data_IF_513310484818
#
_entry.id   IF_513310484818
#
_cell.length_a   1.000
_cell.length_b   1.000
_cell.length_c   1.000
_cell.angle_alpha   90.00
_cell.angle_beta   90.00
_cell.angle_gamma   90.00
#
_symmetry.space_group_name_H-M   'P 1'
#
loop_
_entity.id
_entity.type
_entity.pdbx_description
1 polymer ?
#
# COMPACT_ATOMS: atom_id res chain seq x y z
N UNK A 1 -14.06 -13.28 27.67
CA UNK A 1 -12.45 -13.47 26.65
C UNK A 1 -12.30 -13.67 25.26
N UNK A 2 -11.40 -13.14 24.77
CA UNK A 2 -11.49 -12.61 23.20
C UNK A 2 -10.40 -13.74 22.69
N UNK A 3 -10.62 -14.37 21.61
CA UNK A 3 -9.73 -14.92 20.91
C UNK A 3 -9.47 -14.61 19.73
N UNK A 4 -8.20 -14.69 19.61
CA UNK A 4 -7.59 -14.48 17.68
C UNK A 4 -8.69 -15.04 16.72
N UNK A 5 -9.25 -14.22 15.82
CA UNK A 5 -9.80 -14.72 14.75
C UNK A 5 -9.45 -15.42 13.54
N UNK A 6 -8.25 -15.49 13.85
CA UNK A 6 -7.53 -16.33 12.66
C UNK A 6 -7.30 -17.92 13.49
N UNK A 7 -6.83 -18.06 14.78
CA UNK A 7 -6.38 -19.38 15.39
C UNK A 7 -7.24 -19.60 16.12
N UNK A 8 -8.14 -18.93 16.98
CA UNK A 8 -8.99 -19.77 17.51
C UNK A 8 -8.42 -19.91 19.04
N UNK A 9 -7.01 -19.11 19.25
CA UNK A 9 -6.40 -19.63 20.42
C UNK A 9 -6.93 -17.71 21.31
N UNK A 10 -6.91 -18.01 22.68
CA UNK A 10 -7.26 -17.39 23.50
C UNK A 10 -5.99 -16.33 23.59
N UNK A 11 -6.53 -14.75 23.53
CA UNK A 11 -5.37 -13.92 23.31
C UNK A 11 -5.60 -13.29 25.29
N UNK A 12 -4.46 -13.26 25.35
CA UNK A 12 -3.42 -12.22 27.11
C UNK A 12 -2.40 -11.34 26.29
N UNK A 13 -2.71 -11.11 27.65
CA UNK A 13 -1.29 -10.29 27.83
C UNK A 13 0.31 -10.55 27.02
N UNK A 14 0.20 -11.81 27.39
CA UNK A 14 1.65 -12.44 26.67
C UNK A 14 1.46 -12.54 25.45
N UNK A 15 0.92 -13.08 24.89
CA UNK A 15 0.41 -13.49 23.41
C UNK A 15 -0.49 -12.27 22.45
N UNK A 16 -1.21 -11.43 22.86
CA UNK A 16 -1.66 -10.52 21.86
C UNK A 16 -0.72 -9.30 21.72
N UNK A 17 -1.36 -9.09 19.87
CA UNK A 17 -0.33 -8.07 19.22
C UNK A 17 -0.87 -7.03 18.99
N UNK A 18 -0.72 -5.69 18.67
CA UNK A 18 -1.06 -4.75 18.71
C UNK A 18 -1.40 -4.50 16.61
N UNK A 19 -2.31 -5.11 16.75
CA UNK A 19 -2.72 -4.52 15.00
C UNK A 19 -3.30 -3.65 14.74
N UNK A 20 -1.99 -3.26 13.63
CA UNK A 20 -2.99 -2.07 12.45
C UNK A 20 -4.20 -2.96 11.90
N UNK A 21 -5.30 -2.02 11.32
CA UNK A 21 -6.37 -2.49 11.31
C UNK A 21 -5.94 -2.05 9.62
N UNK A 22 -6.00 -0.60 9.70
CA UNK A 22 -5.71 -0.37 8.34
C UNK A 22 -3.84 0.09 8.08
N UNK A 23 -3.51 -1.05 6.81
CA UNK A 23 -2.36 -0.94 7.31
C UNK A 23 -1.06 0.48 7.47
N UNK A 24 0.04 -0.19 8.14
CA UNK A 24 0.57 1.25 8.78
C UNK A 24 1.36 1.67 7.01
N UNK A 25 1.71 0.65 6.34
CA UNK A 25 2.55 1.05 4.71
C UNK A 25 1.96 2.28 4.23
N UNK A 26 0.74 2.33 4.33
CA UNK A 26 -0.35 3.77 3.82
C UNK A 26 -1.06 4.77 4.97
N UNK A 27 -0.05 4.54 5.72
CA UNK A 27 -0.12 5.65 6.70
C UNK A 27 -1.78 5.48 7.89
N UNK A 28 -1.95 3.83 8.04
CA UNK A 28 -2.93 3.62 8.70
C UNK A 28 -3.00 4.03 9.82
N UNK A 29 -3.72 4.38 11.04
CA UNK A 29 -3.27 4.32 12.38
C UNK A 29 -4.62 3.71 13.46
N UNK A 30 -5.42 3.49 12.84
CA UNK A 30 -6.48 2.33 13.72
C UNK A 30 -5.74 1.02 14.21
N UNK A 31 -5.85 1.14 15.51
CA UNK A 31 -5.44 -0.33 15.91
C UNK A 31 -6.34 -1.26 16.96
N UNK A 32 -6.08 -2.27 16.97
CA UNK A 32 -6.87 -2.85 18.01
C UNK A 32 -5.96 -4.13 18.47
N UNK A 33 -5.85 -4.08 20.11
CA UNK A 33 -4.87 -5.84 20.62
C UNK A 33 -5.60 -6.95 20.90
N UNK A 34 -7.52 -6.71 20.39
CA UNK A 34 -7.96 -7.64 20.66
C UNK A 34 -8.84 -8.51 19.04
N UNK A 35 -7.93 -8.40 17.90
CA UNK A 35 -8.22 -9.20 17.09
C UNK A 35 -7.38 -10.86 17.11
N UNK A 36 -5.96 -10.30 17.21
CA UNK A 36 -5.31 -11.61 16.89
C UNK A 36 -4.10 -11.58 17.51
N UNK A 37 -3.30 -13.01 17.81
CA UNK A 37 -2.70 -12.95 18.35
C UNK A 37 -1.26 -12.52 17.98
N UNK A 38 -0.05 -12.58 18.69
CA UNK A 38 1.40 -12.68 17.66
C UNK A 38 1.84 -13.03 16.65
N UNK A 39 1.48 -14.94 17.12
CA UNK A 39 2.24 -15.72 15.99
C UNK A 39 1.78 -15.61 14.69
N UNK A 40 0.26 -15.42 14.53
CA UNK A 40 -0.80 -15.34 13.57
C UNK A 40 0.01 -13.65 13.21
N UNK A 41 -0.42 -13.03 13.68
CA UNK A 41 0.18 -11.58 13.19
C UNK A 41 1.46 -11.57 12.55
N UNK A 42 2.61 -11.64 13.31
CA UNK A 42 3.68 -12.09 12.50
C UNK A 42 3.85 -12.83 11.37
N UNK A 43 3.14 -13.78 11.13
CA UNK A 43 2.89 -14.96 9.80
C UNK A 43 2.33 -14.19 8.97
N UNK A 44 1.36 -13.17 8.93
CA UNK A 44 0.21 -12.36 7.87
C UNK A 44 1.21 -11.55 7.79
N UNK A 45 2.08 -10.61 8.24
CA UNK A 45 2.73 -9.76 8.29
C UNK A 45 3.83 -9.73 7.24
N UNK A 46 4.66 -11.00 7.72
CA UNK A 46 5.77 -11.50 6.48
C UNK A 46 5.54 -11.97 5.46
N UNK A 47 4.09 -12.38 5.44
CA UNK A 47 3.65 -12.67 3.87
C UNK A 47 2.54 -11.51 3.50
N UNK A 48 1.37 -11.31 3.84
CA UNK A 48 0.43 -10.62 3.20
C UNK A 48 0.49 -8.71 3.04
N UNK A 49 1.14 -8.60 4.44
CA UNK A 49 1.38 -7.50 4.42
C UNK A 49 2.69 -6.99 4.14
N UNK A 50 3.28 -8.01 4.27
CA UNK A 50 4.74 -7.55 3.54
C UNK A 50 4.25 -7.23 1.85
N UNK A 51 3.73 -8.06 1.23
CA UNK A 51 3.66 -8.20 -0.16
C UNK A 51 2.40 -6.58 -0.58
N UNK A 52 1.89 -6.24 0.33
CA UNK A 52 0.50 -4.96 0.47
C UNK A 52 1.82 -4.02 0.48
N UNK A 53 2.71 -3.81 1.31
CA UNK A 53 3.71 -2.52 1.44
C UNK A 53 4.39 -2.42 0.27
N UNK A 54 4.81 -3.17 -0.89
CA UNK A 54 5.19 -3.03 -2.30
C UNK A 54 4.22 -2.24 -3.12
N UNK A 55 3.09 -2.53 -2.90
CA UNK A 55 2.25 -2.01 -3.93
C UNK A 55 1.60 -0.66 -3.05
N UNK A 56 1.72 -0.48 -1.65
CA UNK A 56 1.49 0.66 -1.01
C UNK A 56 2.57 1.71 -0.79
N UNK A 57 3.45 1.15 -1.30
CA UNK A 57 4.91 2.37 -1.16
C UNK A 57 5.27 3.37 -2.12
N UNK A 58 4.13 2.84 -3.32
CA UNK A 58 4.37 3.51 -4.41
C UNK A 58 3.25 4.12 -4.12
N UNK A 59 2.05 4.49 -3.99
CA UNK A 59 0.68 5.13 -3.21
C UNK A 59 1.45 6.69 -2.44
N UNK A 60 2.11 5.51 -1.32
CA UNK A 60 2.39 6.30 0.12
C UNK A 60 3.77 7.49 -0.59
N UNK A 61 4.64 7.35 -1.59
CA UNK A 61 5.25 7.76 -1.86
C UNK A 61 4.99 8.96 -2.89
N UNK A 62 3.86 8.44 -3.14
CA UNK A 62 3.02 10.02 -4.27
C UNK A 62 2.79 10.72 -2.91
N UNK A 63 1.52 10.76 -2.15
CA UNK A 63 1.27 11.60 -0.89
C UNK A 63 2.15 11.72 -0.40
N UNK A 64 3.41 10.98 -0.25
CA UNK A 64 4.47 11.49 0.46
C UNK A 64 4.27 11.28 2.12
N UNK A 65 3.56 10.17 2.40
CA UNK A 65 2.56 9.64 3.52
C UNK A 65 3.82 9.83 5.02
N UNK A 66 3.33 10.25 6.01
CA UNK A 66 3.98 10.06 7.00
C UNK A 66 3.64 8.66 8.02
N UNK A 67 4.53 7.64 7.98
CA UNK A 67 4.57 6.50 9.03
C UNK A 67 4.90 6.32 9.67
N UNK A 68 4.54 5.99 11.11
CA UNK A 68 4.98 5.73 12.23
C UNK A 68 6.13 4.51 12.61
N UNK A 69 6.51 3.87 11.29
CA UNK A 69 7.38 3.04 11.52
C UNK A 69 7.70 3.28 10.14
N UNK A 70 9.83 3.63 10.35
CA UNK A 70 10.20 3.89 8.83
C UNK A 70 10.30 4.96 8.06
N UNK A 71 10.79 5.17 7.02
CA UNK A 71 10.24 6.10 6.28
C UNK A 71 9.57 5.44 5.21
N UNK A 72 9.16 6.06 3.92
CA UNK A 72 8.59 5.90 2.75
C UNK A 72 10.13 5.75 1.98
N UNK A 73 10.48 4.57 0.98
CA UNK A 73 11.53 4.31 0.36
C UNK A 73 11.22 4.66 -0.89
N UNK A 74 12.74 4.95 -1.47
CA UNK A 74 12.67 5.61 -2.97
C UNK A 74 12.37 4.39 -4.09
N UNK A 75 11.85 4.87 -5.15
CA UNK A 75 11.29 3.27 -5.74
C UNK A 75 12.03 3.55 -7.31
N UNK A 76 12.63 2.35 -7.68
CA UNK A 76 13.48 2.49 -9.05
C UNK A 76 12.34 2.16 -10.19
N UNK A 77 12.41 3.39 -10.95
CA UNK A 77 11.89 3.51 -12.18
C UNK A 77 12.23 3.57 -13.59
N UNK A 78 11.86 3.76 -14.66
CA UNK A 78 12.73 3.80 -15.95
C UNK A 78 11.92 4.96 -16.66
N UNK A 79 12.93 6.16 -16.88
CA UNK A 79 12.20 6.73 -17.97
C UNK A 79 11.61 5.98 -19.38
N UNK A 80 10.26 6.51 -19.55
CA UNK A 80 9.83 5.79 -20.49
C UNK A 80 10.36 6.47 -22.56
N UNK A 81 10.51 7.81 -21.93
CA UNK A 81 11.22 8.20 -23.50
C UNK A 81 12.81 7.89 -23.66
N UNK A 82 13.70 8.04 -22.44
CA UNK A 82 15.00 7.45 -22.48
C UNK A 82 15.45 5.85 -22.46
N UNK A 83 14.79 5.70 -21.61
CA UNK A 83 15.09 4.27 -20.87
C UNK A 83 15.55 4.34 -19.87
N UNK A 84 16.69 5.68 -19.63
CA UNK A 84 17.03 6.21 -18.06
C UNK A 84 16.59 5.45 -16.87
N UNK A 85 17.15 5.10 -16.54
CA UNK A 85 17.40 4.46 -14.48
C UNK A 85 16.99 5.66 -13.99
N UNK A 86 16.02 5.46 -13.34
CA UNK A 86 15.24 6.35 -12.20
C UNK A 86 14.77 6.15 -10.97
N UNK A 87 15.34 6.93 -9.60
CA UNK A 87 14.96 6.84 -8.58
C UNK A 87 13.67 8.35 -8.06
N UNK A 88 12.74 7.67 -7.63
CA UNK A 88 11.26 8.39 -7.32
C UNK A 88 11.68 8.30 -5.50
N UNK A 89 11.63 9.40 -5.27
CA UNK A 89 11.81 9.50 -3.31
C UNK A 89 10.48 10.15 -3.76
N UNK A 90 10.42 10.05 -2.04
CA UNK A 90 8.65 10.55 -1.24
C UNK A 90 8.54 12.02 -1.90
N UNK A 91 7.66 11.88 -1.93
CA UNK A 91 6.42 13.30 -3.20
C UNK A 91 7.07 13.54 -4.70
N UNK A 92 7.20 11.93 -4.78
CA UNK A 92 7.34 11.51 -6.24
C UNK A 92 8.55 13.07 -6.86
N UNK A 93 9.61 12.77 -5.93
CA UNK A 93 10.84 13.87 -6.70
C UNK A 93 12.30 12.82 -7.21
N UNK A 94 12.15 13.00 -8.41
CA UNK A 94 12.76 12.74 -9.57
C UNK A 94 14.14 12.74 -9.61
N UNK A 95 15.10 11.38 -9.39
CA UNK A 95 16.60 11.51 -9.50
C UNK A 95 16.94 10.52 -10.91
N UNK A 96 18.15 10.67 -11.03
CA UNK A 96 18.81 9.82 -11.91
C UNK A 96 19.29 8.84 -10.88
N UNK A 97 18.99 7.42 -11.42
CA UNK A 97 19.75 6.37 -10.53
C UNK A 97 21.27 6.02 -10.59
N UNK A 98 21.91 6.86 -11.91
CA UNK A 98 23.19 6.57 -12.08
C UNK A 98 23.64 7.91 -11.85
N UNK A 99 25.04 7.96 -11.54
CA UNK A 99 26.00 9.31 -11.49
C UNK A 99 26.29 9.46 -12.46
N UNK A 100 25.85 10.98 -12.68
CA UNK A 100 26.37 12.13 -14.21
C UNK A 100 27.76 11.99 -13.96
N UNK A 101 28.58 11.83 -14.50
CA UNK A 101 30.10 12.61 -14.44
C UNK A 101 30.36 13.02 -15.65
N UNK A 102 30.70 15.03 -15.46
CA UNK A 102 31.11 15.34 -16.76
C UNK A 102 32.57 15.77 -16.41
N UNK A 103 33.29 15.21 -17.40
CA UNK A 103 35.30 15.87 -17.18
C UNK A 103 35.88 16.95 -18.17
N UNK A 104 36.18 18.32 -17.94
CA UNK A 104 36.47 18.91 -18.62
C UNK A 104 38.19 18.99 -18.55
N UNK A 105 38.53 19.69 -19.34
CA UNK A 105 40.14 19.57 -18.80
C UNK A 105 40.60 19.96 -17.81
N UNK A 106 40.06 20.84 -16.83
CA UNK A 106 40.83 21.16 -15.51
C UNK A 106 39.44 21.13 -14.11
N UNK A 107 38.52 20.14 -14.43
CA UNK A 107 37.23 20.09 -13.67
C UNK A 107 36.74 18.06 -14.44
N UNK A 108 36.60 17.29 -12.85
CA UNK A 108 35.77 16.52 -13.20
C UNK A 108 34.52 16.63 -11.99
N UNK A 109 33.33 16.77 -12.85
CA UNK A 109 32.09 16.84 -12.15
C UNK A 109 31.66 16.20 -11.74
N UNK A 110 30.96 15.37 -10.62
CA UNK A 110 30.04 14.17 -10.19
C UNK A 110 28.57 14.54 -9.87
N UNK A 111 27.93 14.43 -10.36
CA UNK A 111 26.31 14.50 -9.94
C UNK A 111 25.72 13.65 -9.56
N UNK A 112 25.06 13.66 -8.23
CA UNK A 112 24.33 12.34 -7.89
C UNK A 112 23.01 12.73 -6.97
N UNK A 113 21.69 12.49 -6.41
CA UNK A 113 21.09 13.05 -5.29
C UNK A 113 21.51 12.67 -3.89
N UNK A 114 22.26 11.29 -4.20
CA UNK A 114 22.79 10.27 -2.90
C UNK A 114 24.22 11.05 -2.84
N UNK A 115 24.45 12.23 -1.43
CA UNK A 115 25.98 12.38 -1.22
C UNK A 115 27.00 11.22 -1.28
N UNK A 116 26.48 10.21 -0.49
CA UNK A 116 27.58 8.93 -0.76
C UNK A 116 27.52 8.24 -1.76
N UNK A 117 26.94 7.88 -2.88
CA UNK A 117 27.55 7.52 -4.03
C UNK A 117 28.04 8.66 -4.63
N UNK A 118 27.93 10.25 -4.57
CA UNK A 118 28.94 10.83 -5.17
C UNK A 118 30.53 11.15 -5.18
N UNK A 119 30.63 10.20 -3.55
CA UNK A 119 31.79 10.32 -2.59
C UNK A 119 32.40 8.52 -3.28
N UNK A 120 31.53 7.80 -3.26
CA UNK A 120 32.36 6.23 -3.59
C UNK A 120 32.52 6.43 -4.82
N UNK A 121 31.98 7.29 -6.11
CA UNK A 121 32.51 7.83 -7.68
C UNK A 121 33.55 8.49 -7.78
N UNK A 122 33.93 9.64 -6.58
CA UNK A 122 34.66 10.18 -7.04
C UNK A 122 35.97 9.32 -6.62
N UNK A 123 35.93 8.27 -5.79
CA UNK A 123 36.98 7.81 -5.11
C UNK A 123 38.26 6.76 -6.36
N UNK A 124 36.57 5.95 -6.85
CA UNK A 124 37.06 5.27 -7.94
C UNK A 124 37.63 5.85 -9.35
N UNK A 125 37.08 7.28 -9.54
CA UNK A 125 37.79 7.97 -10.85
C UNK A 125 38.94 8.59 -10.06
N UNK A 126 39.48 8.81 -8.85
CA UNK A 126 40.75 9.09 -8.81
C UNK A 126 41.92 8.31 -8.23
N UNK A 127 41.09 6.93 -8.07
CA UNK A 127 42.14 5.75 -8.43
C UNK A 127 42.26 5.26 -9.33
N UNK A 128 41.40 5.51 -10.57
CA UNK A 128 41.63 5.32 -12.43
C UNK A 128 42.85 6.31 -12.54
N UNK A 129 42.85 7.12 -12.13
CA UNK A 129 43.55 8.82 -12.99
C UNK A 129 44.73 8.28 -12.95
N UNK A 130 45.27 8.40 -11.45
CA UNK A 130 46.35 8.51 -10.94
C UNK A 130 46.48 7.94 -9.43
N UNK A 131 45.91 7.17 -9.38
CA UNK A 131 46.03 5.88 -7.62
C UNK A 131 45.62 7.29 -6.36
N UNK A 132 45.47 8.25 -6.30
CA UNK A 132 45.05 9.35 -5.82
C UNK A 132 43.96 9.15 -4.32
N UNK A 133 44.25 9.19 -3.13
CA UNK A 133 43.33 8.85 -2.64
C UNK A 133 42.74 10.48 -1.97
N UNK A 134 41.29 10.29 -2.25
CA UNK A 134 40.21 11.48 -1.76
C UNK A 134 39.70 11.17 -1.06
N UNK A 135 39.45 12.31 0.32
CA UNK A 135 38.84 12.19 1.41
C UNK A 135 37.51 13.27 1.61
N UNK A 136 36.83 13.13 2.20
CA UNK A 136 34.89 13.96 1.94
C UNK A 136 35.70 15.48 2.18
N UNK A 137 36.89 16.53 2.75
CA UNK A 137 37.42 17.58 2.70
C UNK A 137 37.94 17.90 1.57
N UNK A 138 38.05 17.15 0.98
CA UNK A 138 38.71 17.38 -0.22
C UNK A 138 37.49 17.90 -1.95
N UNK A 139 36.44 17.33 -1.13
CA UNK A 139 34.93 17.87 -2.05
C UNK A 139 34.29 18.97 -1.62
N UNK A 140 33.61 19.75 -2.91
CA UNK A 140 32.79 20.44 -2.45
C UNK A 140 31.76 20.09 -2.79
N UNK A 141 30.46 20.31 -2.55
CA UNK A 141 29.19 20.33 -3.08
C UNK A 141 28.39 21.22 -3.30
N UNK A 142 27.64 21.22 -4.16
CA UNK A 142 26.76 22.03 -4.38
C UNK A 142 25.55 21.76 -5.08
N UNK A 143 24.47 22.02 -4.43
CA UNK A 143 22.59 21.65 -4.47
C UNK A 143 22.30 22.07 -5.66
N UNK A 144 22.03 20.95 -6.92
CA UNK A 144 21.35 21.63 -8.34
C UNK A 144 20.03 21.32 -8.24
N UNK A 145 19.22 22.21 -8.53
CA UNK A 145 17.45 21.74 -9.27
C UNK A 145 17.97 21.62 -10.54
N UNK A 146 17.31 20.69 -10.99
CA UNK A 146 17.24 20.40 -12.44
C UNK A 146 15.42 20.50 -12.54
N UNK A 147 15.33 21.68 -13.17
CA UNK A 147 13.89 22.17 -13.94
C UNK A 147 13.39 21.34 -15.09
N UNK A 148 13.80 20.46 -15.51
CA UNK A 148 13.46 20.27 -16.91
C UNK A 148 12.47 18.60 -16.83
N UNK A 149 12.04 18.70 -17.37
CA UNK A 149 10.77 18.12 -17.86
C UNK A 149 9.81 17.13 -17.24
N UNK A 150 8.17 17.07 -17.59
CA UNK A 150 7.74 16.06 -16.88
C UNK A 150 8.29 14.56 -17.77
N UNK A 151 9.43 13.96 -16.45
CA UNK A 151 9.32 12.81 -17.13
C UNK A 151 8.51 11.84 -16.94
N UNK A 152 7.49 11.27 -17.66
CA UNK A 152 7.10 10.08 -17.67
C UNK A 152 7.51 9.03 -17.15
N UNK A 153 7.64 8.60 -16.41
CA UNK A 153 8.02 7.09 -15.70
C UNK A 153 7.20 5.54 -15.72
N UNK A 154 7.93 4.82 -15.52
CA UNK A 154 7.77 3.50 -15.43
C UNK A 154 8.28 3.05 -14.08
N UNK A 155 7.15 2.32 -13.32
CA UNK A 155 7.91 1.39 -11.86
C UNK A 155 7.39 0.40 -12.41
N UNK A 156 8.03 -0.81 -12.77
CA UNK A 156 8.30 -1.88 -12.41
C UNK A 156 8.05 -2.80 -10.89
N UNK A 157 6.99 -3.32 -10.85
CA UNK A 157 7.06 -4.35 -9.51
C UNK A 157 6.22 -5.60 -9.30
N UNK A 158 6.82 -6.51 -9.05
CA UNK A 158 6.52 -7.58 -8.94
C UNK A 158 5.27 -7.69 -7.94
N UNK A 159 4.50 -7.91 -8.05
CA UNK A 159 3.54 -8.16 -7.38
C UNK A 159 2.86 -9.85 -6.91
N UNK A 160 2.70 -10.13 -5.89
CA UNK A 160 1.90 -11.42 -5.56
C UNK A 160 0.35 -10.92 -5.61
N UNK A 161 -0.41 -11.69 -6.43
CA UNK A 161 -1.88 -11.24 -6.33
C UNK A 161 -2.38 -11.60 -5.03
N UNK A 162 -2.55 -12.71 -4.94
CA UNK A 162 -3.28 -13.55 -4.00
C UNK A 162 -3.23 -13.12 -2.71
N UNK A 163 -1.78 -12.56 -2.34
CA UNK A 163 -1.26 -12.75 -1.08
C UNK A 163 -1.72 -10.93 -0.46
N UNK A 164 -1.32 -9.92 -1.75
CA UNK A 164 -1.69 -8.88 -1.83
C UNK A 164 -3.24 -8.59 -0.97
N UNK A 165 -4.34 -9.49 -2.45
CA UNK A 165 -6.05 -9.37 -1.69
C UNK A 165 -5.89 -10.14 -0.48
N UNK A 166 -5.57 -10.78 -0.14
CA UNK A 166 -5.17 -11.68 1.27
C UNK A 166 -5.12 -10.43 2.33
N UNK A 167 -4.09 -9.37 2.07
CA UNK A 167 -3.97 -8.08 2.94
C UNK A 167 -4.93 -7.36 3.28
N UNK A 168 -5.52 -7.09 1.93
CA UNK A 168 -6.93 -6.17 1.64
C UNK A 168 -7.95 -6.74 1.88
N UNK A 169 -8.37 -7.76 2.47
CA UNK A 169 -9.72 -9.24 3.23
C UNK A 169 -8.71 -9.12 3.95
N UNK A 170 -7.67 -9.33 4.89
CA UNK A 170 -7.40 -9.03 6.26
C UNK A 170 -7.80 -7.52 6.95
N UNK A 171 -7.29 -6.40 6.10
CA UNK A 171 -7.74 -5.49 7.07
C UNK A 171 -9.72 -5.13 6.76
N UNK A 172 -9.88 -5.99 5.91
CA UNK A 172 -11.80 -5.80 5.91
C UNK A 172 -12.00 -6.56 7.01
N UNK A 173 -11.61 -7.35 7.66
CA UNK A 173 -12.26 -8.51 8.64
C UNK A 173 -11.92 -7.85 9.90
N UNK A 174 -10.26 -7.47 9.94
CA UNK A 174 -9.82 -6.40 10.94
C UNK A 174 -11.18 -5.66 10.94
N UNK A 175 -11.54 -4.52 10.30
CA UNK A 175 -12.31 -3.16 10.13
C UNK A 175 -13.72 -3.70 10.82
N UNK A 176 -14.30 -5.13 10.28
CA UNK A 176 -15.29 -5.22 10.69
C UNK A 176 -15.94 -6.34 12.14
N UNK A 177 -14.57 -6.70 12.57
CA UNK A 177 -14.84 -7.60 14.16
C UNK A 177 -14.59 -6.27 15.04
N UNK A 178 -13.58 -5.24 14.68
CA UNK A 178 -13.17 -4.52 15.65
C UNK A 178 -14.51 -3.55 15.90
N UNK A 179 -15.52 -3.09 14.78
CA UNK A 179 -16.89 -2.24 15.04
C UNK A 179 -17.92 -3.02 15.23
N UNK A 180 -17.79 -4.65 15.24
CA UNK A 180 -19.00 -5.29 15.42
C UNK A 180 -19.04 -6.60 16.31
N UNK A 181 -17.91 -6.56 17.07
CA UNK A 181 -17.58 -8.08 17.29
C UNK A 181 -17.59 -9.70 17.33
N UNK A 182 -18.23 -9.08 15.78
CA UNK A 182 -18.46 -10.40 15.54
C UNK A 182 -17.97 -11.08 14.39
N UNK A 183 -17.19 -12.29 14.73
CA UNK A 183 -16.21 -12.92 14.08
C UNK A 183 -17.06 -14.51 12.80
N UNK A 184 -18.08 -14.63 13.17
CA UNK A 184 -19.17 -15.55 12.93
C UNK A 184 -19.49 -15.71 11.45
N UNK A 185 -19.85 -14.46 11.35
CA UNK A 185 -20.27 -13.80 9.86
C UNK A 185 -19.08 -13.53 8.64
N UNK A 186 -17.85 -13.52 9.33
CA UNK A 186 -16.62 -13.47 8.42
C UNK A 186 -16.29 -14.47 8.39
N UNK A 187 -16.02 -16.00 9.07
CA UNK A 187 -15.58 -17.46 8.90
C UNK A 187 -15.11 -17.46 7.08
N UNK A 188 -15.99 -17.38 6.32
CA UNK A 188 -15.96 -17.74 5.20
C UNK A 188 -14.29 -16.92 4.48
N UNK A 189 -13.92 -15.77 4.96
CA UNK A 189 -13.17 -14.69 4.63
C UNK A 189 -12.24 -14.99 5.41
N UNK A 190 -12.34 -15.71 6.32
CA UNK A 190 -11.17 -16.16 7.81
C UNK A 190 -10.62 -17.10 7.21
N UNK A 191 -11.38 -18.32 7.14
CA UNK A 191 -10.77 -19.71 5.65
C UNK A 191 -9.63 -18.86 4.54
N UNK A 192 -10.83 -18.11 4.12
CA UNK A 192 -9.81 -18.01 2.85
C UNK A 192 -8.44 -17.13 3.34
N UNK A 193 -7.95 -16.07 4.37
CA UNK A 193 -7.25 -15.82 4.84
C UNK A 193 -5.95 -17.08 5.81
N UNK A 194 -6.61 -18.32 5.91
CA UNK A 194 -6.17 -18.97 6.95
C UNK A 194 -5.49 -20.52 5.68
N UNK A 195 -5.90 -20.76 5.47
CA UNK A 195 -5.80 -21.76 3.67
C UNK A 195 -5.51 -21.53 2.22
N UNK A 196 -4.34 -22.24 1.64
CA UNK A 196 -3.81 -21.83 0.59
C UNK A 196 -4.88 -22.07 -0.83
N UNK A 197 -5.85 -21.65 -0.81
CA UNK A 197 -7.42 -21.67 -1.81
C UNK A 197 -7.38 -20.13 -2.82
N UNK A 198 -7.84 -20.98 -3.76
CA UNK A 198 -7.97 -19.60 -4.94
C UNK A 198 -8.87 -19.03 -4.38
N UNK A 199 -8.12 -17.21 -4.90
CA UNK A 199 -9.09 -15.95 -4.45
C UNK A 199 -10.74 -16.33 -5.09
N UNK A 200 -11.51 -16.22 -4.51
CA UNK A 200 -12.84 -16.09 -5.23
C UNK A 200 -13.60 -14.80 -3.53
N UNK A 201 -12.70 -14.05 -2.99
CA UNK A 201 -13.32 -13.07 -2.16
C UNK A 201 -12.93 -11.50 -2.40
N UNK A 202 -11.93 -11.50 -3.58
CA UNK A 202 -11.68 -10.06 -3.12
C UNK A 202 -11.35 -9.67 -4.48
N UNK A 203 -11.48 -8.37 -4.96
CA UNK A 203 -10.78 -8.12 -6.75
C UNK A 203 -10.44 -6.69 -6.52
N UNK A 204 -9.79 -6.58 -7.62
CA UNK A 204 -9.36 -5.17 -7.65
C UNK A 204 -10.75 -4.68 -8.97
N UNK A 205 -11.35 -3.36 -8.36
CA UNK A 205 -12.17 -2.89 -8.88
C UNK A 205 -12.31 -1.35 -8.00
N UNK A 206 -12.07 -0.06 -8.72
CA UNK A 206 -12.06 0.84 -8.81
C UNK A 206 -13.52 1.56 -9.32
N UNK A 207 -14.36 1.95 -8.03
CA UNK A 207 -15.67 2.72 -8.37
C UNK A 207 -15.28 4.22 -7.96
N UNK A 208 -14.21 4.84 -7.63
CA UNK A 208 -14.28 6.10 -7.48
C UNK A 208 -14.61 6.52 -6.61
N UNK A 209 -15.27 6.22 -5.59
CA UNK A 209 -16.55 7.19 -4.50
C UNK A 209 -16.09 8.35 -4.15
N UNK A 210 -14.66 8.13 -4.13
CA UNK A 210 -14.22 9.38 -3.36
C UNK A 210 -14.20 11.04 -4.67
N UNK A 211 -13.96 10.33 -5.60
CA UNK A 211 -13.93 11.85 -6.81
C UNK A 211 -15.19 12.22 -6.84
N UNK A 212 -16.30 12.02 -6.20
CA UNK A 212 -17.42 12.38 -6.48
C UNK A 212 -17.45 13.37 -5.54
N UNK A 213 -16.67 13.58 -4.40
CA UNK A 213 -16.93 13.81 -2.71
C UNK A 213 -15.85 14.60 -2.03
N UNK A 214 -14.33 14.45 -2.33
CA UNK A 214 -13.39 15.21 -1.55
C UNK A 214 -12.43 15.67 -2.86
N UNK A 215 -12.80 16.22 -3.64
CA UNK A 215 -12.18 17.06 -4.53
C UNK A 215 -10.46 16.35 -4.85
N UNK A 216 -10.43 14.84 -4.75
CA UNK A 216 -9.25 14.21 -5.01
C UNK A 216 -8.20 14.22 -3.65
N UNK A 217 -9.28 14.23 -2.42
CA UNK A 217 -8.30 14.03 -1.16
C UNK A 217 -8.34 12.40 -0.79
N UNK A 218 -6.57 12.13 -0.71
CA UNK A 218 -6.37 11.27 -0.60
C UNK A 218 -6.59 10.26 0.42
N UNK A 219 -8.03 9.66 0.54
CA UNK A 219 -8.46 9.19 1.75
C UNK A 219 -8.60 7.70 1.51
N UNK A 220 -8.26 7.17 3.12
CA UNK A 220 -8.71 5.69 2.79
C UNK A 220 -9.97 5.39 3.15
N UNK A 221 -11.11 4.65 2.41
CA UNK A 221 -12.59 4.53 2.60
C UNK A 221 -13.13 3.10 2.53
N UNK A 222 -13.46 2.84 3.87
CA UNK A 222 -13.79 1.02 3.79
C UNK A 222 -15.50 1.20 4.11
N UNK A 223 -15.89 0.68 3.11
CA UNK A 223 -17.22 0.85 3.49
C UNK A 223 -18.11 -0.33 3.39
N UNK A 224 -18.38 -1.53 4.68
CA UNK A 224 -18.98 -2.22 4.96
C UNK A 224 -20.44 -2.67 4.77
N UNK A 225 -21.08 -3.27 4.10
CA UNK A 225 -22.55 -3.51 4.25
C UNK A 225 -22.95 -5.04 4.34
N UNK A 226 -23.77 -5.31 4.98
CA UNK A 226 -24.77 -6.57 5.21
C UNK A 226 -25.99 -6.31 4.83
N UNK A 227 -26.49 -7.01 3.71
CA UNK A 227 -27.96 -6.97 2.91
C UNK A 227 -28.57 -8.35 3.81
N UNK A 228 -29.65 -8.20 4.28
CA UNK A 228 -30.06 -9.38 4.92
C UNK A 228 -31.15 -10.39 3.33
N UNK A 229 -31.80 -9.33 2.39
CA UNK A 229 -32.22 -10.03 1.24
C UNK A 229 -31.47 -10.64 0.12
N UNK A 230 -30.56 -10.11 -0.06
CA UNK A 230 -29.61 -10.64 -0.61
C UNK A 230 -28.42 -11.67 0.46
N UNK A 231 -28.70 -11.89 1.85
CA UNK A 231 -27.59 -12.73 2.15
C UNK A 231 -26.51 -12.32 2.08
N UNK A 232 -25.83 -11.37 1.82
CA UNK A 232 -24.25 -10.67 1.34
C UNK A 232 -23.88 -9.85 2.23
N UNK A 233 -23.18 -10.21 2.82
CA UNK A 233 -21.89 -9.57 3.47
C UNK A 233 -21.02 -8.90 2.84
N UNK A 234 -20.51 -7.91 2.57
CA UNK A 234 -19.29 -7.45 1.49
C UNK A 234 -18.87 -6.23 1.94
N UNK A 235 -17.31 -5.96 1.15
CA UNK A 235 -17.17 -4.50 1.45
C UNK A 235 -16.23 -3.72 0.29
N UNK A 236 -16.46 -2.47 0.32
CA UNK A 236 -15.53 -1.59 -0.45
C UNK A 236 -14.14 -0.83 0.27
N UNK A 237 -13.21 -1.23 -0.24
CA UNK A 237 -11.99 -0.20 0.43
C UNK A 237 -11.38 0.31 -0.70
N UNK A 238 -11.38 1.77 -0.36
CA UNK A 238 -10.47 2.69 -1.41
C UNK A 238 -9.55 3.41 -1.24
N UNK A 239 -7.96 3.03 -1.13
CA UNK A 239 -6.90 3.51 -0.85
C UNK A 239 -6.53 4.87 -1.92
N UNK A 240 -5.99 5.73 -0.93
CA UNK A 240 -5.81 7.23 -1.48
C UNK A 240 -6.79 7.72 -2.51
N UNK A 241 -7.87 7.65 -2.02
CA UNK A 241 -9.23 7.77 -3.60
C UNK A 241 -8.75 7.49 -5.10
N UNK A 242 -7.43 6.51 -4.90
CA UNK A 242 -7.44 6.05 -6.27
C UNK A 242 -7.05 4.61 -6.74
N UNK A 243 -7.49 4.12 -5.80
CA UNK A 243 -7.16 2.39 -6.13
C UNK A 243 -8.61 1.43 -5.04
N UNK A 244 -9.67 0.89 -6.10
CA UNK A 244 -10.18 0.39 -5.36
C UNK A 244 -10.41 -1.15 -4.95
N UNK A 245 -10.76 -1.81 -3.87
CA UNK A 245 -11.06 -3.00 -4.11
C UNK A 245 -12.64 -3.73 -3.04
N UNK A 246 -13.16 -4.38 -4.05
CA UNK A 246 -14.49 -4.98 -3.93
C UNK A 246 -13.94 -6.56 -2.48
N UNK A 247 -14.89 -6.53 -2.06
CA UNK A 247 -14.59 -7.73 -1.10
C UNK A 247 -15.70 -8.49 -0.73
N UNK A 248 -16.07 -9.86 -0.77
CA UNK A 248 -16.87 -10.60 -0.45
C UNK A 248 -16.76 -11.56 0.79
N UNK A 249 -17.42 -10.74 1.87
CA UNK A 249 -17.26 -11.59 3.67
C UNK A 249 -17.31 -12.25 3.67
N UNK A 250 -18.96 -12.76 3.20
CA UNK A 250 -19.94 -13.65 3.51
C UNK A 250 -20.94 -13.88 2.20
N UNK A 251 -21.65 -14.64 1.11
CA UNK A 251 -21.98 -14.87 0.64
C UNK A 251 -23.75 -15.59 1.34
N UNK A 252 -23.35 -15.78 2.28
CA UNK A 252 -24.48 -16.60 3.44
C UNK A 252 -24.72 -16.13 4.62
N UNK A 253 -25.24 -14.66 4.45
CA UNK A 253 -25.07 -13.96 5.33
C UNK A 253 -26.16 -13.79 6.33
N UNK A 254 -26.63 -14.16 7.78
CA UNK A 254 -27.38 -14.26 8.20
C UNK A 254 -28.07 -13.23 9.30
N UNK A 255 -27.03 -11.47 9.22
CA UNK A 255 -27.17 -11.20 10.00
C UNK A 255 -28.37 -9.50 10.03
N UNK A 256 -28.56 -8.83 10.49
CA UNK A 256 -29.53 -7.63 9.70
C UNK A 256 -28.58 -6.83 8.79
N UNK A 257 -29.48 -5.95 8.42
CA UNK A 257 -28.93 -5.08 7.31
C UNK A 257 -27.97 -3.96 8.24
N UNK A 258 -27.04 -3.66 7.71
CA UNK A 258 -25.60 -3.21 8.62
C UNK A 258 -24.98 -2.01 7.31
N UNK A 259 -24.69 -0.39 7.91
CA UNK A 259 -23.66 -0.14 6.96
C UNK A 259 -22.60 0.23 7.92
N UNK A 260 -20.95 0.51 7.69
CA UNK A 260 -20.10 0.61 8.38
C UNK A 260 -19.25 1.29 7.40
N UNK A 261 -19.02 2.77 7.79
CA UNK A 261 -18.48 3.82 6.93
C UNK A 261 -16.93 4.01 7.63
N UNK A 262 -15.76 3.66 7.52
CA UNK A 262 -14.53 4.27 8.23
C UNK A 262 -13.69 5.09 7.11
N UNK A 263 -13.55 6.21 7.42
CA UNK A 263 -12.82 7.09 6.45
C UNK A 263 -11.66 7.75 7.08
N UNK A 264 -10.63 7.76 6.86
CA UNK A 264 -9.35 8.08 7.22
C UNK A 264 -8.43 9.08 6.20
N UNK A 265 -8.57 10.19 6.63
CA UNK A 265 -6.81 11.08 6.37
C UNK A 265 -5.52 10.64 6.78
N UNK A 266 -4.71 10.02 5.86
CA UNK A 266 -3.25 9.94 6.35
C UNK A 266 -2.59 11.12 5.76
N UNK A 267 -3.15 11.67 5.36
CA UNK A 267 -2.12 13.07 5.67
C UNK A 267 -2.14 13.82 7.17
N UNK A 268 -3.57 13.99 7.14
CA UNK A 268 -3.52 14.69 8.15
C UNK A 268 -4.21 14.28 9.41
N UNK A 269 -3.79 12.85 9.15
CA UNK A 269 -3.51 11.68 10.24
C UNK A 269 -4.91 11.58 11.63
N UNK A 270 -6.19 12.12 10.79
CA UNK A 270 -7.57 11.82 11.18
C UNK A 270 -8.18 11.38 10.59
N UNK A 271 -9.31 10.68 11.65
CA UNK A 271 -10.58 9.72 11.24
C UNK A 271 -11.43 11.07 10.30
N UNK A 272 -12.11 11.29 9.89
CA UNK A 272 -13.06 11.70 8.83
C UNK A 272 -14.51 11.02 8.85
N UNK A 273 -15.29 12.47 9.62
CA UNK A 273 -17.04 11.46 9.44
C UNK A 273 -17.10 11.80 7.85
N UNK A 274 -17.74 11.31 7.31
CA UNK A 274 -18.15 11.25 5.95
C UNK A 274 -18.79 10.05 5.64
N UNK A 275 -20.54 10.02 5.17
CA UNK A 275 -21.11 9.52 4.99
C UNK A 275 -21.27 9.34 3.10
N UNK A 276 -20.66 8.22 2.29
CA UNK A 276 -20.34 8.04 1.07
C UNK A 276 -21.77 7.66 0.53
N UNK A 277 -22.27 7.52 -0.23
CA UNK A 277 -23.12 6.58 -1.22
C UNK A 277 -22.59 6.03 -1.97
N UNK A 278 -22.51 4.56 -1.42
CA UNK A 278 -22.33 3.88 -2.07
C UNK A 278 -23.00 2.91 -2.70
N UNK A 279 -23.67 2.69 -3.90
CA UNK A 279 -24.61 2.18 -5.15
C UNK A 279 -23.93 0.53 -5.77
N UNK A 280 -23.54 0.15 -4.99
CA UNK A 280 -22.80 -1.47 -5.16
C UNK A 280 -24.21 -2.64 -4.58
N UNK A 281 -24.85 -3.25 -5.38
CA UNK A 281 -26.06 -3.78 -5.14
C UNK A 281 -25.59 -5.59 -5.17
N UNK A 282 -25.78 -6.24 -4.80
CA UNK A 282 -25.42 -8.04 -4.23
C UNK A 282 -25.26 -8.36 -5.77
N UNK A 283 -26.45 -8.16 -6.97
CA UNK A 283 -26.13 -8.63 -8.31
C UNK A 283 -24.53 -7.91 -9.00
N UNK A 284 -24.05 -7.32 -8.77
CA UNK A 284 -22.77 -6.32 -8.93
C UNK A 284 -21.64 -7.44 -8.67
N UNK A 285 -21.86 -7.93 -6.57
CA UNK A 285 -21.10 -8.93 -6.67
C UNK A 285 -21.11 -10.35 -7.51
N UNK A 286 -22.63 -10.86 -7.82
CA UNK A 286 -22.53 -11.84 -8.42
C UNK A 286 -21.83 -11.89 -9.98
N UNK A 287 -21.64 -10.78 -11.20
CA UNK A 287 -21.58 -10.72 -12.02
C UNK A 287 -19.52 -10.68 -12.05
N UNK A 288 -19.41 -10.17 -10.68
CA UNK A 288 -17.98 -10.95 -10.57
C UNK A 288 -17.42 -12.00 -10.12
N UNK A 289 -18.06 -12.80 -9.49
CA UNK A 289 -17.92 -13.89 -8.99
C UNK A 289 -18.04 -14.96 -10.42
N UNK A 290 -18.87 -14.03 -11.21
CA UNK A 290 -19.14 -15.56 -12.46
C UNK A 290 -17.81 -15.00 -13.36
N UNK A 291 -17.71 -13.37 -13.85
CA UNK A 291 -16.54 -13.49 -14.97
C UNK A 291 -15.48 -13.54 -14.34
N UNK A 292 -14.90 -13.67 -13.10
CA UNK A 292 -13.79 -13.90 -12.90
C UNK A 292 -12.54 -12.89 -13.60
N UNK A 293 -12.52 -11.48 -13.68
CA UNK A 293 -12.08 -11.11 -14.17
C UNK A 293 -10.85 -11.17 -14.19
N UNK A 294 -9.86 -11.42 -15.07
CA UNK A 294 -8.26 -11.58 -14.97
C UNK A 294 -8.17 -10.71 -14.21
N UNK A 295 -7.29 -11.15 -12.55
CA UNK A 295 -6.77 -10.65 -12.22
C UNK A 295 -5.39 -9.68 -12.80
N UNK A 296 -5.80 -8.44 -14.02
CA UNK A 296 -4.88 -7.97 -14.28
C UNK A 296 -4.65 -6.62 -13.67
N UNK A 297 -3.83 -6.67 -12.38
CA UNK A 297 -3.12 -5.37 -11.96
C UNK A 297 -2.44 -5.53 -13.46
N UNK A 298 -3.12 -4.39 -14.52
CA UNK A 298 -2.18 -3.86 -15.10
C UNK A 298 -1.62 -2.55 -14.88
N UNK A 299 -0.21 -2.46 -15.57
CA UNK A 299 0.45 -1.53 -14.99
C UNK A 299 -0.44 -0.06 -15.38
N UNK A 300 -0.63 -0.16 -13.92
CA UNK A 300 -1.23 1.79 -13.47
C UNK A 300 -0.42 2.31 -12.52
N UNK A 301 0.39 3.02 -13.10
CA UNK A 301 1.09 4.01 -12.29
C UNK A 301 1.35 5.11 -13.45
N UNK A 302 0.87 5.28 -14.43
CA UNK A 302 1.27 6.41 -15.14
C UNK A 302 1.30 7.93 -14.91
N UNK A 303 2.45 8.38 -14.67
CA UNK A 303 2.29 9.95 -14.32
C UNK A 303 3.32 10.09 -15.66
#
# INVERSE_FOLDING_TARGET
MVNCYLCNDPLSEQNHSLEHIIQESIGGRLKSRSLICKPCNDKTGSLFDKEFAKFGNILASKYNINRERGAVQPIKAKNLSTGEKLIVAPGYKLASADPKIEVTKDLIKVSHHDKKRVFEEMKKLAKDLDGIEITRKDLQFEITEDDNTEKKFLIDIAIEPNLLLRSVSKTIVNLYIHKTEDYQNCSPLINFLKEDIDNNFCWFLDYGVSKSKHNNSPYHIVIIRGDKKSKMLYAYYEIFGEVGFLTLINGQYKGENQEINYTFDPINITEVNSNYQFNLKASDIIEHLITKPESEMVKCLHH
#
